data_IF_980599357523
#
_entry.id   IF_980599357523
#
_cell.length_a   1.000
_cell.length_b   1.000
_cell.length_c   1.000
_cell.angle_alpha   90.00
_cell.angle_beta   90.00
_cell.angle_gamma   90.00
#
_symmetry.space_group_name_H-M   'P 1'
#
loop_
_entity.id
_entity.type
_entity.pdbx_description
1 polymer ?
#
# COMPACT_ATOMS: atom_id res chain seq x y z
N UNK A 1 3.52 17.39 3.24
CA UNK A 1 3.98 16.21 4.33
C UNK A 1 3.12 15.11 3.90
N UNK A 2 2.78 14.57 2.87
CA UNK A 2 2.40 13.13 2.49
C UNK A 2 3.32 11.60 2.04
N UNK A 3 4.35 12.54 2.14
CA UNK A 3 5.10 11.12 1.81
C UNK A 3 5.90 10.24 2.95
N UNK A 4 5.56 10.52 4.09
CA UNK A 4 5.58 9.80 5.06
C UNK A 4 4.68 8.51 5.69
N UNK A 5 3.88 9.06 5.46
CA UNK A 5 2.05 7.87 5.39
C UNK A 5 2.24 7.08 4.57
N UNK A 6 2.76 7.05 3.51
CA UNK A 6 3.51 6.47 2.18
C UNK A 6 4.69 4.90 3.13
N UNK A 7 4.93 5.45 3.34
CA UNK A 7 6.53 4.80 3.91
C UNK A 7 6.10 3.84 5.20
N UNK A 8 4.87 4.08 6.08
CA UNK A 8 4.44 3.25 7.01
C UNK A 8 3.37 1.84 6.79
N UNK A 9 2.83 2.33 5.81
CA UNK A 9 2.04 1.17 5.13
C UNK A 9 2.88 0.39 4.23
N UNK A 10 3.74 1.07 3.63
CA UNK A 10 4.32 0.31 2.66
C UNK A 10 5.27 -0.77 3.61
N UNK A 11 5.78 -0.61 4.69
CA UNK A 11 6.69 -1.26 5.48
C UNK A 11 5.89 -2.35 6.74
N UNK A 12 4.89 -1.88 6.55
CA UNK A 12 3.92 -3.22 7.42
C UNK A 12 3.57 -4.17 6.22
N UNK A 13 2.90 -3.84 4.89
CA UNK A 13 2.34 -4.79 4.18
C UNK A 13 3.25 -5.22 3.39
N UNK A 14 4.01 -4.26 2.97
CA UNK A 14 5.04 -4.72 1.38
C UNK A 14 4.24 -4.08 0.35
N UNK A 15 2.83 -3.44 0.58
CA UNK A 15 1.85 -3.29 -0.35
C UNK A 15 1.59 -2.12 -0.56
N UNK A 16 1.29 -0.90 -1.64
CA UNK A 16 1.10 0.64 -1.42
C UNK A 16 -0.09 0.02 -1.65
N UNK A 17 -1.12 0.64 -0.83
CA UNK A 17 -2.49 0.56 -0.96
C UNK A 17 -3.29 1.26 -1.99
N UNK A 18 -2.48 2.19 -2.48
CA UNK A 18 -3.10 3.00 -3.88
C UNK A 18 -2.21 2.77 -5.49
N UNK A 19 -1.80 1.33 -5.20
CA UNK A 19 -1.35 1.27 -6.77
C UNK A 19 -2.22 0.81 -7.73
N UNK A 20 -2.03 1.49 -8.52
CA UNK A 20 -3.08 1.39 -9.75
C UNK A 20 -2.37 0.83 -11.18
N UNK A 21 -3.10 0.79 -12.30
CA UNK A 21 -2.17 -0.08 -13.71
C UNK A 21 -1.52 0.74 -14.19
N UNK A 22 -1.20 2.47 -13.86
CA UNK A 22 -0.26 3.62 -13.91
C UNK A 22 -0.32 4.48 -13.40
N UNK A 23 1.14 5.01 -13.16
CA UNK A 23 0.95 6.21 -12.76
C UNK A 23 0.18 7.12 -12.15
N UNK A 24 -0.31 7.68 -12.89
CA UNK A 24 -1.90 8.42 -12.55
C UNK A 24 -3.03 7.95 -12.23
N UNK A 25 -3.03 6.77 -12.72
CA UNK A 25 -4.49 6.09 -11.40
C UNK A 25 -3.75 5.99 -10.01
N UNK A 26 -2.26 5.40 -10.40
CA UNK A 26 -2.11 5.33 -8.47
C UNK A 26 -1.84 7.07 -7.74
N UNK A 27 -1.45 8.15 -8.42
CA UNK A 27 -1.39 8.94 -8.19
C UNK A 27 -2.95 10.08 -7.37
N UNK A 28 -3.37 9.50 -8.74
CA UNK A 28 -5.42 9.95 -8.33
C UNK A 28 -6.04 8.70 -7.00
N UNK A 29 -5.15 7.77 -7.06
CA UNK A 29 -6.07 7.01 -5.64
C UNK A 29 -5.11 7.61 -4.30
N UNK A 30 -4.16 7.81 -4.26
CA UNK A 30 -3.10 8.83 -3.34
C UNK A 30 -3.79 9.80 -3.32
N UNK A 31 -4.85 10.98 -3.74
CA UNK A 31 -5.11 11.68 -3.59
C UNK A 31 -6.56 11.96 -3.12
N UNK A 32 -7.26 11.16 -3.52
CA UNK A 32 -9.05 10.33 -2.86
C UNK A 32 -9.01 9.54 -1.86
N UNK A 33 -7.38 8.70 -1.22
CA UNK A 33 -7.29 8.47 -0.08
C UNK A 33 -8.02 6.95 -0.44
N UNK A 34 -7.88 6.32 -1.53
CA UNK A 34 -8.85 5.28 -2.59
C UNK A 34 -7.83 4.13 -2.08
N UNK A 35 -8.39 3.50 -1.35
CA UNK A 35 -7.51 1.95 -0.82
C UNK A 35 -8.81 0.80 -0.45
N UNK A 36 -8.53 -0.85 -0.83
CA UNK A 36 -9.29 -1.54 -0.21
C UNK A 36 -8.60 -2.06 0.44
N UNK A 37 -8.78 -3.25 1.46
CA UNK A 37 -8.47 -4.38 2.10
C UNK A 37 -8.56 -5.43 1.71
N UNK A 38 -9.88 -5.75 0.33
CA UNK A 38 -9.96 -6.69 -0.42
C UNK A 38 -9.53 -8.03 -1.37
N UNK A 39 -7.47 -7.33 -1.16
CA UNK A 39 -6.34 -8.45 -1.64
C UNK A 39 -6.71 -9.24 -0.95
N UNK A 40 -6.29 -10.87 -0.99
CA UNK A 40 -5.49 -11.96 -0.22
C UNK A 40 -4.56 -11.45 0.44
N UNK A 41 -3.86 -10.69 0.16
CA UNK A 41 -2.86 -10.72 0.78
C UNK A 41 -2.80 -9.92 2.66
N UNK A 42 -4.07 -9.16 2.51
CA UNK A 42 -5.11 -8.21 3.85
C UNK A 42 -5.50 -9.57 4.73
N UNK A 43 -5.22 -10.75 4.45
CA UNK A 43 -6.37 -12.19 4.88
C UNK A 43 -5.69 -12.29 6.29
N UNK A 44 -4.65 -12.19 5.58
CA UNK A 44 -3.19 -12.39 7.14
C UNK A 44 -3.14 -11.34 8.49
N UNK A 45 -3.89 -10.16 7.66
CA UNK A 45 -3.67 -8.75 8.51
C UNK A 45 -4.54 -8.38 9.45
N UNK A 46 -4.22 -8.41 11.23
CA UNK A 46 -5.14 -8.59 12.23
C UNK A 46 -6.04 -7.17 11.65
N UNK A 47 -7.38 -7.18 12.24
CA UNK A 47 -8.35 -6.53 12.63
C UNK A 47 -7.78 -4.87 12.93
N UNK A 48 -6.83 -5.21 14.12
CA UNK A 48 -6.42 -3.95 14.95
C UNK A 48 -5.96 -3.41 14.30
N UNK A 49 -4.57 -4.30 13.11
CA UNK A 49 -3.75 -3.25 12.13
C UNK A 49 -4.61 -2.55 11.50
N UNK A 50 -5.76 -3.11 10.82
CA UNK A 50 -6.90 -2.58 9.64
C UNK A 50 -7.25 -1.49 10.46
N UNK A 51 -7.71 -1.61 11.34
CA UNK A 51 -7.96 -0.35 12.10
C UNK A 51 -6.73 0.66 12.25
N UNK A 52 -5.57 0.64 13.06
CA UNK A 52 -4.72 1.49 12.41
C UNK A 52 -4.54 1.93 11.47
N UNK A 53 -4.38 1.39 10.27
CA UNK A 53 -4.27 1.60 9.13
C UNK A 53 -5.42 3.08 8.47
N UNK A 54 -6.60 2.62 8.43
CA UNK A 54 -7.61 2.98 8.54
C UNK A 54 -7.18 4.19 8.84
N UNK A 55 -7.32 5.06 10.42
CA UNK A 55 -6.69 6.32 11.36
C UNK A 55 -5.74 7.04 10.70
N UNK A 56 -4.73 6.18 10.26
CA UNK A 56 -3.94 7.17 9.48
C UNK A 56 -3.78 7.21 8.63
N UNK A 57 -4.65 6.50 7.30
CA UNK A 57 -5.25 7.28 5.98
C UNK A 57 -6.71 7.56 5.92
N UNK A 58 -6.45 9.16 6.80
CA UNK A 58 -7.66 10.04 6.69
C UNK A 58 -7.55 11.05 5.60
N UNK A 59 -8.71 11.47 5.03
CA UNK A 59 -8.44 12.55 3.67
C UNK A 59 -8.30 13.92 4.27
N UNK A 60 -8.59 14.22 5.52
CA UNK A 60 -8.75 15.19 6.31
C UNK A 60 -7.55 15.02 6.85
N UNK A 61 -6.33 16.21 7.69
CA UNK A 61 -5.51 15.99 7.91
C UNK A 61 -5.37 15.94 9.64
N UNK A 62 -6.79 16.59 9.66
CA UNK A 62 -6.98 16.76 11.42
C UNK A 62 -7.72 15.83 11.81
N UNK A 63 -8.43 14.61 11.07
CA UNK A 63 -9.21 13.71 11.54
C UNK A 63 -7.77 12.37 11.38
N UNK A 64 -6.73 12.54 11.33
CA UNK A 64 -5.39 12.07 10.81
C UNK A 64 -4.68 12.00 12.46
N UNK A 65 -4.02 10.51 12.97
CA UNK A 65 -3.49 9.93 13.77
C UNK A 65 -2.29 11.04 13.73
N UNK A 66 -2.25 11.25 15.30
CA UNK A 66 -0.85 12.09 15.26
C UNK A 66 0.40 10.73 15.55
N UNK A 67 1.94 11.32 15.30
CA UNK A 67 2.36 10.33 15.86
C UNK A 67 2.72 9.90 17.06
N UNK A 68 1.98 10.78 18.44
CA UNK A 68 2.05 9.87 19.82
C UNK A 68 1.00 8.75 19.77
N UNK A 69 -0.34 9.75 19.03
CA UNK A 69 -1.62 8.51 18.83
C UNK A 69 -1.01 7.31 18.25
N UNK A 70 -0.29 6.75 17.48
CA UNK A 70 0.13 6.27 16.90
C UNK A 70 0.71 5.37 17.64
N UNK A 71 2.01 5.36 18.14
CA UNK A 71 2.80 4.92 19.70
C UNK A 71 1.66 4.31 20.88
N UNK A 72 0.22 5.04 20.52
CA UNK A 72 -0.27 4.90 22.12
C UNK A 72 -1.36 3.72 21.77
N UNK A 73 -1.39 3.62 20.29
CA UNK A 73 -2.71 2.70 19.64
C UNK A 73 -2.18 0.91 19.76
N UNK A 74 -3.11 0.03 20.33
CA UNK A 74 -3.30 -0.88 20.93
C UNK A 74 -2.02 -2.47 19.92
N UNK A 75 -2.16 -1.71 18.60
CA UNK A 75 -2.07 -2.25 17.55
C UNK A 75 -0.41 -2.32 17.45
N UNK A 76 -0.10 -1.38 17.95
CA UNK A 76 1.40 -1.01 17.80
C UNK A 76 1.93 -1.33 19.17
N UNK A 77 1.56 -1.10 19.95
CA UNK A 77 1.33 -1.41 21.45
C UNK A 77 1.90 -3.24 21.83
N UNK A 78 0.70 -3.60 21.16
CA UNK A 78 1.27 -5.25 21.20
C UNK A 78 2.09 -5.81 20.15
N UNK A 79 2.59 -5.38 19.46
CA UNK A 79 3.57 -5.27 18.27
C UNK A 79 5.19 -5.15 18.58
N UNK A 80 4.87 -3.82 19.96
CA UNK A 80 5.89 -3.90 20.00
C UNK A 80 6.90 -4.62 21.07
N UNK A 81 5.56 -5.06 21.74
CA UNK A 81 5.67 -6.40 23.30
C UNK A 81 6.17 -7.65 22.84
N UNK A 82 5.83 -7.78 21.41
CA UNK A 82 5.82 -9.26 20.35
C UNK A 82 6.62 -8.61 19.64
N UNK A 83 7.87 -9.27 19.31
CA UNK A 83 9.17 -9.04 18.25
C UNK A 83 8.80 -10.31 17.30
N UNK A 84 7.49 -9.70 16.42
CA UNK A 84 6.86 -10.03 15.22
C UNK A 84 7.76 -10.19 13.95
N UNK A 85 8.94 -10.82 13.69
CA UNK A 85 9.67 -10.74 12.56
C UNK A 85 8.62 -10.49 11.29
N UNK A 86 8.91 -9.00 10.45
CA UNK A 86 8.12 -8.79 9.72
C UNK A 86 7.99 -9.90 8.47
N UNK A 87 6.71 -10.81 8.30
CA UNK A 87 7.06 -11.92 7.32
C UNK A 87 7.36 -11.17 6.16
N UNK A 88 8.08 -11.67 5.63
CA UNK A 88 9.30 -11.17 3.93
C UNK A 88 8.33 -12.52 3.13
N UNK A 89 7.08 -12.64 3.27
CA UNK A 89 6.63 -13.46 2.30
C UNK A 89 5.85 -12.54 1.09
N UNK A 90 4.95 -11.82 1.63
CA UNK A 90 4.21 -10.70 0.52
C UNK A 90 4.77 -9.81 0.40
N UNK A 91 6.06 -9.51 0.40
CA UNK A 91 7.17 -8.77 -0.17
C UNK A 91 7.81 -9.40 -1.39
N UNK A 92 7.41 -10.82 -1.06
CA UNK A 92 8.32 -11.44 -2.41
C UNK A 92 6.89 -11.82 -3.51
N UNK A 93 5.60 -11.53 -2.89
CA UNK A 93 4.65 -12.14 -4.01
C UNK A 93 4.68 -10.59 -4.54
N UNK A 94 4.36 -9.81 -3.67
CA UNK A 94 4.38 -8.21 -4.46
C UNK A 94 5.49 -7.72 -5.42
N UNK A 95 6.76 -8.14 -5.71
CA UNK A 95 7.62 -7.88 -6.21
C UNK A 95 7.48 -8.48 -7.63
N UNK A 96 6.77 -9.74 -7.23
CA UNK A 96 6.66 -10.83 -8.45
C UNK A 96 5.39 -10.50 -9.11
N UNK A 97 4.37 -9.68 -8.48
CA UNK A 97 3.75 -8.95 -9.35
C UNK A 97 3.72 -7.63 -10.08
N UNK A 98 4.35 -7.21 -9.27
CA UNK A 98 4.90 -5.71 -9.64
C UNK A 98 5.44 -6.17 -10.73
N UNK A 99 6.31 -6.70 -11.07
CA UNK A 99 6.95 -7.19 -12.55
C UNK A 99 6.41 -8.13 -13.14
N UNK A 100 5.60 -8.41 -13.02
CA UNK A 100 4.54 -8.99 -13.93
C UNK A 100 4.23 -7.92 -14.79
N UNK A 101 3.41 -6.75 -13.89
CA UNK A 101 2.73 -5.78 -14.45
C UNK A 101 3.32 -4.67 -15.66
N UNK A 102 4.92 -4.85 -14.94
CA UNK A 102 5.46 -3.75 -16.28
C UNK A 102 5.86 -4.76 -17.27
N UNK A 103 6.35 -6.07 -16.86
CA UNK A 103 5.97 -6.50 -18.28
C UNK A 103 4.98 -6.98 -19.18
N UNK A 104 3.72 -6.96 -18.53
CA UNK A 104 2.46 -6.65 -19.70
C UNK A 104 2.27 -5.18 -19.97
N UNK A 105 3.00 -3.80 -19.66
CA UNK A 105 2.56 -2.78 -19.68
C UNK A 105 3.81 -2.21 -21.15
N UNK A 106 4.58 -3.37 -20.79
CA UNK A 106 5.54 -3.10 -21.78
C UNK A 106 5.12 -3.68 -23.28
N UNK A 107 4.87 -4.77 -23.01
CA UNK A 107 4.28 -5.45 -24.35
C UNK A 107 3.19 -4.65 -24.71
N UNK A 108 2.36 -4.36 -24.15
CA UNK A 108 1.34 -3.44 -24.74
C UNK A 108 1.73 -2.17 -25.67
N UNK A 109 3.00 -1.75 -24.65
CA UNK A 109 3.53 0.06 -25.38
C UNK A 109 4.15 -0.68 -26.60
N UNK A 110 4.86 -1.81 -26.81
CA UNK A 110 5.44 -2.16 -28.23
C UNK A 110 4.30 -2.82 -28.96
N UNK A 111 2.76 -3.12 -28.66
CA UNK A 111 1.54 -3.51 -29.52
C UNK A 111 1.40 -1.91 -29.72
N UNK A 112 0.98 -1.41 -29.27
CA UNK A 112 1.02 -0.04 -29.60
C UNK A 112 1.66 0.93 -30.65
N UNK A 113 3.29 0.95 -30.54
CA UNK A 113 4.12 1.55 -30.92
C UNK A 113 4.01 0.52 -32.78
N UNK A 114 3.97 -0.60 -33.25
CA UNK A 114 3.62 -1.29 -33.98
C UNK A 114 2.36 -0.95 -34.73
N UNK A 115 1.17 -0.88 -33.89
CA UNK A 115 -0.23 -0.01 -34.85
C UNK A 115 0.03 1.31 -35.16
N UNK A 116 1.11 2.19 -34.45
CA UNK A 116 1.18 3.60 -34.94
C UNK A 116 2.08 3.90 -36.03
N UNK A 117 3.23 2.55 -36.48
CA UNK A 117 3.75 2.63 -37.23
C UNK A 117 3.01 2.08 -38.68
N UNK A 118 1.91 1.70 -38.79
CA UNK A 118 1.11 1.39 -39.47
C UNK A 118 0.28 2.41 -40.38
#
# INVERSE_FOLDING_TARGET
MGKEIFMFVFRLSGLSPFMGDHDGETMTNILKVEYDFDDECFDEISDLAKDFIEKLLQEDQEDRMTADDCLEHDWLKKELKTSIALKKGNLRKYVIKRRWQKAINAVRAAVRVKMLAM
#
